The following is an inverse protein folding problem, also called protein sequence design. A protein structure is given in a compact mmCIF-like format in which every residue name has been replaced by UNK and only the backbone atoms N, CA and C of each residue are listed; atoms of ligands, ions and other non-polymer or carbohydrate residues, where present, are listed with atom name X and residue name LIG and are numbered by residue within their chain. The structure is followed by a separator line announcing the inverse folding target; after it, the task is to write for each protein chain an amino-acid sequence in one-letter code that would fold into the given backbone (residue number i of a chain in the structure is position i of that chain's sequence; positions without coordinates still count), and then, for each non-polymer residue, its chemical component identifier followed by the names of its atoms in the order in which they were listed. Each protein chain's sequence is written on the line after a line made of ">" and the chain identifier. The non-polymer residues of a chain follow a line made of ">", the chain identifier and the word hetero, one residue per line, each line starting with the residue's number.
data_IF_697335128159
#
_entry.id   IF_697335128159
#
_cell.length_a   1.000
_cell.length_b   1.000
_cell.length_c   1.000
_cell.angle_alpha   90.00
_cell.angle_beta   90.00
_cell.angle_gamma   90.00
#
_symmetry.space_group_name_H-M   'P 1'
#
loop_
_entity.id
_entity.type
_entity.pdbx_description
1 polymer ?
#
# COMPACT_ATOMS: atom_id res chain seq x y z
N UNK A 1 6.45 -10.36 -11.07
CA UNK A 1 5.34 -11.20 -11.94
C UNK A 1 4.63 -12.58 -11.80
N UNK A 2 5.50 -13.89 -11.33
CA UNK A 2 5.33 -14.92 -10.83
C UNK A 2 3.63 -15.14 -9.86
N UNK A 3 3.33 -14.28 -9.23
CA UNK A 3 2.33 -13.66 -8.13
C UNK A 3 0.77 -14.03 -9.07
N UNK A 4 1.00 -13.28 -10.12
CA UNK A 4 -0.29 -12.76 -11.00
C UNK A 4 -0.93 -13.84 -11.70
N UNK A 5 0.36 -15.09 -12.02
CA UNK A 5 -0.28 -15.94 -13.03
C UNK A 5 -1.50 -16.99 -12.64
N UNK A 6 -1.83 -17.01 -10.99
CA UNK A 6 -2.92 -17.62 -10.79
C UNK A 6 -4.18 -16.53 -10.77
N UNK A 7 -4.29 -15.50 -10.83
CA UNK A 7 -5.21 -14.49 -10.53
C UNK A 7 -5.63 -14.35 -9.50
N UNK A 8 -4.78 -14.39 -8.55
CA UNK A 8 -4.98 -14.53 -6.99
C UNK A 8 -6.08 -13.30 -6.25
N UNK A 9 -6.97 -13.65 -5.38
CA UNK A 9 -8.02 -13.26 -4.79
C UNK A 9 -7.42 -11.87 -4.11
N UNK A 10 -5.94 -11.96 -3.53
CA UNK A 10 -5.79 -11.76 -2.40
C UNK A 10 -3.53 -11.38 -2.56
N UNK A 11 -3.40 -10.15 -2.78
CA UNK A 11 -2.01 -10.13 -3.60
C UNK A 11 -1.25 -9.35 -1.38
N UNK A 12 -0.10 -9.89 -1.24
CA UNK A 12 0.54 -9.22 -0.34
C UNK A 12 1.51 -8.82 -1.08
N UNK A 13 2.08 -7.67 -0.52
CA UNK A 13 3.52 -7.05 -0.74
C UNK A 13 4.09 -6.32 0.71
N UNK A 14 5.31 -6.88 0.88
CA UNK A 14 6.20 -6.23 1.77
C UNK A 14 7.60 -5.62 1.27
N UNK A 15 6.80 -4.30 1.76
CA UNK A 15 7.68 -3.27 1.34
C UNK A 15 8.46 -3.26 -0.59
N UNK A 16 7.28 -2.82 -0.90
CA UNK A 16 7.78 -3.54 -2.41
C UNK A 16 8.08 -1.96 -3.11
N UNK A 17 8.43 -1.44 -2.46
CA UNK A 17 8.88 -0.03 -3.29
C UNK A 17 9.98 0.12 -2.35
N UNK A 18 10.89 -0.84 -1.41
CA UNK A 18 11.41 0.17 -0.46
C UNK A 18 13.43 -0.06 -1.42
N UNK A 19 14.15 0.97 -0.76
CA UNK A 19 15.13 0.58 -2.34
C UNK A 19 15.30 0.90 -3.78
N UNK A 20 13.88 1.41 -3.73
CA UNK A 20 13.64 2.11 -5.11
C UNK A 20 13.63 3.61 -5.60
N UNK A 21 14.35 4.22 -6.69
CA UNK A 21 14.11 5.60 -7.26
C UNK A 21 12.70 5.74 -7.13
N UNK A 22 11.95 7.11 -6.47
CA UNK A 22 11.07 7.44 -6.20
C UNK A 22 9.96 7.07 -7.81
N UNK A 23 10.67 7.46 -8.80
CA UNK A 23 9.83 6.97 -10.05
C UNK A 23 9.36 5.71 -10.47
N UNK A 24 10.49 4.64 -10.38
CA UNK A 24 10.13 3.11 -10.46
C UNK A 24 8.86 2.89 -9.02
N UNK A 25 9.49 3.69 -7.91
CA UNK A 25 8.34 2.97 -6.62
C UNK A 25 6.86 3.30 -7.09
N UNK A 26 6.63 4.76 -7.95
CA UNK A 26 5.25 5.22 -8.65
C UNK A 26 4.64 4.53 -9.52
N UNK A 27 5.23 4.13 -10.08
CA UNK A 27 5.33 3.03 -11.82
C UNK A 27 4.55 1.57 -11.00
N UNK A 28 5.34 1.18 -9.63
CA UNK A 28 5.20 -0.16 -8.88
C UNK A 28 3.57 0.17 -8.16
N UNK A 29 3.36 0.96 -7.55
CA UNK A 29 1.97 1.39 -7.24
C UNK A 29 0.84 1.98 -8.05
N UNK A 30 1.12 1.86 -9.33
CA UNK A 30 -0.06 1.88 -10.59
C UNK A 30 0.19 0.54 -10.65
N UNK A 31 0.97 -0.16 -11.14
CA UNK A 31 0.78 -1.67 -11.57
C UNK A 31 0.17 -2.16 -10.47
N UNK A 32 -0.06 -2.09 -9.17
CA UNK A 32 -1.03 -2.84 -8.16
C UNK A 32 -2.71 -1.78 -7.97
N UNK A 33 -2.33 -0.47 -8.56
CA UNK A 33 -3.93 -0.36 -8.29
C UNK A 33 -4.38 -0.80 -9.39
N UNK A 34 -4.01 -1.27 -10.70
CA UNK A 34 -4.06 -1.93 -11.60
C UNK A 34 -4.63 -2.98 -12.04
N UNK A 35 -4.12 -4.20 -11.01
CA UNK A 35 -4.22 -4.92 -10.62
C UNK A 35 -5.25 -5.15 -9.02
N UNK A 36 -5.35 -3.90 -8.80
CA UNK A 36 -6.73 -3.85 -7.90
C UNK A 36 -7.91 -3.60 -8.41
N UNK A 37 -7.61 -2.72 -9.55
CA UNK A 37 -8.99 -2.80 -10.56
C UNK A 37 -9.19 -4.07 -11.18
N UNK A 38 -8.31 -4.88 -11.45
CA UNK A 38 -8.53 -6.51 -12.07
C UNK A 38 -9.50 -7.22 -11.29
N UNK A 39 -9.69 -6.95 -9.82
CA UNK A 39 -10.40 -7.74 -9.00
C UNK A 39 -9.63 -8.50 -7.78
N UNK A 40 -8.35 -8.31 -7.70
CA UNK A 40 -7.57 -8.97 -6.80
C UNK A 40 -7.41 -7.76 -5.71
N UNK A 41 -7.70 -8.43 -4.34
CA UNK A 41 -7.07 -7.57 -3.16
C UNK A 41 -5.86 -6.98 -2.85
N UNK A 42 -5.18 -6.30 -3.27
CA UNK A 42 -3.87 -5.75 -2.74
C UNK A 42 -3.91 -5.56 -0.96
N UNK A 43 -3.12 -6.09 -0.64
CA UNK A 43 -2.79 -5.57 0.59
C UNK A 43 -1.06 -5.10 0.58
N UNK A 44 -0.55 -4.45 1.13
CA UNK A 44 1.18 -3.87 0.95
C UNK A 44 1.42 -3.29 2.68
N UNK A 45 2.15 -3.68 2.97
CA UNK A 45 3.09 -2.90 3.75
C UNK A 45 4.10 -2.08 3.37
N UNK A 46 4.05 -1.00 3.91
CA UNK A 46 5.36 0.72 3.88
C UNK A 46 5.25 1.13 4.72
N UNK A 47 6.88 1.28 5.00
CA UNK A 47 6.55 3.05 5.99
C UNK A 47 7.03 4.24 5.15
N UNK A 48 6.48 4.03 3.72
CA UNK A 48 6.75 5.24 3.02
C UNK A 48 5.59 5.96 2.86
N UNK A 49 5.19 7.14 3.82
CA UNK A 49 4.28 7.69 3.97
C UNK A 49 4.02 8.73 2.85
N UNK A 50 4.45 9.17 2.10
CA UNK A 50 4.67 9.85 0.96
C UNK A 50 3.82 9.56 -0.33
N UNK A 51 3.97 8.64 -0.68
CA UNK A 51 3.08 7.64 -1.61
C UNK A 51 2.02 7.31 -1.38
N UNK A 52 1.48 7.55 0.09
CA UNK A 52 -0.35 7.13 0.72
C UNK A 52 -0.63 8.39 0.23
N UNK A 53 -0.22 9.70 0.40
CA UNK A 53 -0.32 11.03 -0.20
C UNK A 53 -1.19 10.92 -1.78
N UNK A 54 -0.07 10.60 -3.08
CA UNK A 54 -0.36 10.51 -4.23
C UNK A 54 -1.19 8.96 -4.40
N UNK A 55 -1.52 8.31 -3.76
CA UNK A 55 -1.95 6.74 -3.78
C UNK A 55 -3.35 6.86 -2.75
N UNK A 56 -4.45 7.71 -2.53
CA UNK A 56 -5.14 7.39 -1.82
C UNK A 56 -5.86 5.95 -1.81
N UNK A 57 -5.90 5.34 -0.67
CA UNK A 57 -6.53 3.93 -0.18
C UNK A 57 -6.87 4.11 1.11
N UNK A 58 -7.48 2.70 1.71
CA UNK A 58 -7.99 2.22 2.93
C UNK A 58 -6.32 2.10 3.59
N UNK A 59 -6.30 2.55 4.48
CA UNK A 59 -4.78 2.86 5.67
C UNK A 59 -5.19 1.85 6.71
N UNK A 60 -4.39 0.72 7.07
CA UNK A 60 -4.19 0.60 8.49
C UNK A 60 -3.35 0.65 9.13
N UNK A 61 -2.92 1.68 10.00
CA UNK A 61 -2.04 1.99 10.91
C UNK A 61 -1.39 1.37 11.79
N UNK A 62 -0.51 0.51 11.95
CA UNK A 62 -0.21 -0.37 12.86
C UNK A 62 0.90 1.02 14.12
N UNK A 63 0.44 0.97 15.36
CA UNK A 63 0.61 1.90 15.95
C UNK A 63 0.41 1.54 17.94
N UNK A 64 1.51 1.60 18.63
CA UNK A 64 1.42 1.11 20.12
C UNK A 64 0.69 -0.67 20.51
N UNK A 65 1.11 -1.39 19.34
CA UNK A 65 0.91 -2.52 19.22
C UNK A 65 -0.69 -2.85 19.30
N UNK A 66 -1.40 -1.64 18.62
CA UNK A 66 -2.57 -1.70 18.05
C UNK A 66 -2.76 -1.22 16.52
N UNK A 67 -3.83 -2.12 15.87
CA UNK A 67 -4.71 -1.26 14.16
C UNK A 67 -5.35 -0.43 14.35
N UNK A 68 -5.40 0.74 13.79
CA UNK A 68 -6.37 1.61 13.29
C UNK A 68 -6.78 1.54 11.81
N UNK A 69 -8.29 1.85 11.64
CA UNK A 69 -8.55 1.73 10.32
C UNK A 69 -8.71 2.84 10.01
N UNK A 70 -8.66 3.45 8.89
CA UNK A 70 -8.98 5.06 8.43
C UNK A 70 -10.03 5.09 7.81
N UNK A 71 -11.07 3.86 7.88
CA UNK A 71 -12.42 3.83 7.52
C UNK A 71 -13.16 3.73 8.81
N UNK A 72 -12.65 4.18 10.31
CA UNK A 72 -13.44 4.04 11.35
C UNK A 72 -12.56 4.87 11.99
N UNK A 73 -11.46 5.29 12.15
CA UNK A 73 -10.79 6.69 12.98
C UNK A 73 -9.89 7.48 12.64
N UNK A 74 -10.06 8.52 12.54
CA UNK A 74 -8.89 9.41 11.91
C UNK A 74 -7.85 9.28 12.66
N UNK A 75 -6.30 9.56 12.02
CA UNK A 75 -5.06 9.49 12.44
C UNK A 75 -4.20 10.38 11.18
N UNK A 76 -3.00 10.82 11.65
CA UNK A 76 -1.91 11.20 10.91
C UNK A 76 -1.02 10.28 10.43
N UNK A 77 -0.80 10.67 9.44
CA UNK A 77 0.41 9.47 8.48
C UNK A 77 1.74 10.33 8.34
N UNK A 78 2.85 9.69 8.85
CA UNK A 78 3.76 10.62 8.97
C UNK A 78 4.09 11.57 9.80
N UNK A 79 5.11 12.22 9.94
CA UNK A 79 5.50 13.39 10.68
C UNK A 79 4.14 15.14 10.68
N UNK A 80 3.29 14.71 11.32
CA UNK A 80 2.96 16.08 11.61
C UNK A 80 3.70 15.95 13.24
N UNK A 81 4.76 17.01 13.10
CA UNK A 81 5.14 17.26 14.34
C UNK A 81 5.82 18.79 13.52
#
# INVERSE_FOLDING_TARGET
>A
ARALLNEPLILFADEPTGNLDPGVAKEILKLFRDINRSGTSVLMATHNYDFLKDFPARILKCENGRVLDSRTAEFGLGSDR
#
